data_IF_924285644534
#
_entry.id   IF_924285644534
#
_cell.length_a   1.000
_cell.length_b   1.000
_cell.length_c   1.000
_cell.angle_alpha   90.00
_cell.angle_beta   90.00
_cell.angle_gamma   90.00
#
_symmetry.space_group_name_H-M   'P 1'
#
loop_
_entity.id
_entity.type
_entity.pdbx_description
1 polymer ?
#
# COMPACT_ATOMS: atom_id res chain seq x y z
N UNK A 1 7.97 6.10 20.89
CA UNK A 1 6.72 6.35 21.56
C UNK A 1 5.72 6.70 20.82
N UNK A 2 5.24 7.61 19.82
CA UNK A 2 4.82 8.63 19.18
C UNK A 2 4.04 7.45 18.00
N UNK A 3 4.94 6.94 17.48
CA UNK A 3 4.43 5.63 16.12
C UNK A 3 3.76 4.76 17.17
N UNK A 4 3.95 3.91 17.94
CA UNK A 4 3.19 2.51 18.70
C UNK A 4 1.90 3.27 19.34
N UNK A 5 1.64 4.73 19.56
CA UNK A 5 0.52 5.18 20.23
C UNK A 5 -0.29 5.00 19.06
N UNK A 6 -0.15 6.04 18.07
CA UNK A 6 -0.41 6.52 16.47
C UNK A 6 -0.63 4.53 15.84
N UNK A 7 0.08 3.43 16.31
CA UNK A 7 -0.02 2.08 15.68
C UNK A 7 -1.52 1.68 16.47
N UNK A 8 -1.55 1.86 17.40
CA UNK A 8 -2.16 1.20 18.83
C UNK A 8 -3.59 1.87 17.73
N UNK A 9 -3.90 3.88 18.02
CA UNK A 9 -5.17 4.20 17.84
C UNK A 9 -6.23 3.60 16.32
N UNK A 10 -5.04 3.34 15.16
CA UNK A 10 -5.35 3.06 13.90
C UNK A 10 -5.99 1.19 13.73
N UNK A 11 -5.07 0.94 14.68
CA UNK A 11 -4.81 -0.89 14.66
C UNK A 11 -6.52 -1.21 14.83
N UNK A 12 -7.62 -0.50 15.71
CA UNK A 12 -8.92 -1.05 15.81
C UNK A 12 -9.79 -1.05 14.35
N UNK A 13 -9.64 -0.14 13.60
CA UNK A 13 -10.00 0.80 12.59
C UNK A 13 -9.55 -0.07 11.38
N UNK A 14 -8.07 -0.15 11.14
CA UNK A 14 -7.26 -0.25 10.12
C UNK A 14 -6.20 -1.58 10.40
N UNK A 15 -6.30 -2.78 10.11
CA UNK A 15 -5.04 -2.95 11.02
C UNK A 15 -3.80 -3.26 10.12
N UNK A 16 -4.39 -3.11 8.49
CA UNK A 16 -3.45 -2.88 7.41
C UNK A 16 -2.70 -1.27 7.28
N UNK A 17 -2.87 -0.35 7.76
CA UNK A 17 -2.63 1.07 8.01
C UNK A 17 -1.56 0.95 8.87
N UNK A 18 -2.21 0.42 9.99
CA UNK A 18 -1.26 0.35 11.47
C UNK A 18 0.10 -0.72 11.12
N UNK A 19 -0.26 -1.59 10.12
CA UNK A 19 1.32 -2.09 10.03
C UNK A 19 2.16 -1.87 8.84
N UNK A 20 1.13 -1.10 8.07
CA UNK A 20 2.53 -0.08 7.24
C UNK A 20 3.37 1.10 7.32
N UNK A 21 2.45 1.62 8.61
CA UNK A 21 2.69 2.60 9.26
C UNK A 21 3.61 2.07 10.40
N UNK A 22 3.61 1.37 10.57
CA UNK A 22 4.84 0.53 11.67
C UNK A 22 6.00 0.10 11.01
N UNK A 23 5.15 -0.86 9.40
CA UNK A 23 6.50 -1.43 9.13
C UNK A 23 7.65 0.08 8.24
N UNK A 24 6.82 0.76 7.90
CA UNK A 24 7.42 2.04 7.15
C UNK A 24 8.49 3.08 8.34
N UNK A 25 8.25 3.40 9.80
CA UNK A 25 8.68 3.63 10.59
C UNK A 25 10.10 2.74 11.14
N UNK A 26 9.47 1.58 11.31
CA UNK A 26 10.86 0.70 11.36
C UNK A 26 11.66 0.58 10.38
N UNK A 27 11.44 0.70 8.77
CA UNK A 27 12.61 1.03 8.42
C UNK A 27 13.46 2.53 8.45
N UNK A 28 12.56 3.66 8.14
CA UNK A 28 13.00 4.68 8.50
C UNK A 28 13.85 4.89 9.85
N UNK A 29 13.48 4.07 10.64
CA UNK A 29 14.92 4.07 12.32
C UNK A 29 15.88 3.22 11.40
N UNK A 30 16.02 2.27 11.19
CA UNK A 30 17.00 1.46 10.37
C UNK A 30 17.96 2.85 9.43
N UNK A 31 17.23 3.26 8.69
CA UNK A 31 18.22 4.36 7.53
C UNK A 31 18.53 5.27 8.73
N UNK A 32 18.13 6.01 9.72
CA UNK A 32 18.59 6.99 10.65
C UNK A 32 19.05 6.59 11.84
N UNK A 33 20.24 5.37 11.44
CA UNK A 33 21.17 4.53 12.67
C UNK A 33 20.48 4.74 14.11
N UNK A 34 19.31 4.26 14.04
CA UNK A 34 18.57 4.09 15.89
C UNK A 34 19.61 2.48 16.13
N UNK A 35 19.60 2.36 17.49
CA UNK A 35 20.43 1.41 17.81
C UNK A 35 19.49 0.55 17.70
N UNK A 36 19.92 -0.74 17.47
CA UNK A 36 19.25 -1.80 17.31
C UNK A 36 18.30 -2.31 18.35
N UNK A 37 18.95 -2.17 19.26
CA UNK A 37 18.13 -2.44 20.67
C UNK A 37 16.79 -1.72 20.75
N UNK A 38 16.88 -0.44 20.60
CA UNK A 38 15.69 0.09 20.61
C UNK A 38 14.41 -0.29 19.62
N UNK A 39 15.23 -0.84 18.16
CA UNK A 39 14.15 -1.14 17.27
C UNK A 39 13.66 -2.27 17.52
N UNK A 40 14.52 -3.23 18.46
CA UNK A 40 14.00 -4.30 19.16
C UNK A 40 12.95 -4.56 20.02
N UNK A 41 13.03 -3.48 20.61
CA UNK A 41 12.07 -2.87 22.01
C UNK A 41 10.94 -2.69 21.24
N UNK A 42 10.46 -1.81 20.06
CA UNK A 42 9.62 -1.26 19.23
C UNK A 42 8.87 -2.63 18.46
N UNK A 43 9.44 -3.41 18.12
CA UNK A 43 8.87 -4.73 17.51
C UNK A 43 8.20 -5.33 18.69
N UNK A 44 9.26 -5.73 20.32
CA UNK A 44 8.30 -6.12 21.56
C UNK A 44 7.16 -5.57 21.77
N UNK A 45 7.62 -4.37 21.87
CA UNK A 45 5.69 -3.75 22.03
C UNK A 45 4.82 -3.70 21.07
N UNK A 46 5.32 -3.79 19.87
CA UNK A 46 4.16 -3.70 18.38
C UNK A 46 3.43 -4.78 18.78
N UNK A 47 4.33 -6.00 18.90
CA UNK A 47 3.94 -7.93 19.25
C UNK A 47 3.08 -7.44 20.50
N UNK A 48 3.42 -7.12 21.19
CA UNK A 48 2.97 -6.94 22.77
C UNK A 48 1.13 -5.99 22.71
N UNK A 49 1.35 -5.38 22.33
CA UNK A 49 -0.16 -4.41 21.52
C UNK A 49 -0.82 -5.46 21.07
N UNK A 50 -0.35 -6.10 19.89
CA UNK A 50 -1.34 -6.96 19.09
C UNK A 50 -1.94 -8.17 19.96
N UNK A 51 -0.92 -8.81 20.74
CA UNK A 51 -1.61 -9.76 21.34
C UNK A 51 -2.51 -9.21 22.17
N UNK A 52 -2.80 -7.97 22.83
CA UNK A 52 -3.28 -7.67 24.04
C UNK A 52 -4.79 -7.47 23.57
N UNK A 53 -4.52 -6.84 22.47
CA UNK A 53 -6.11 -6.60 21.70
C UNK A 53 -6.73 -7.74 20.68
N UNK A 54 -5.60 -8.48 20.54
CA UNK A 54 -6.48 -10.26 20.32
C UNK A 54 -7.22 -11.36 21.50
N UNK A 55 -6.49 -10.80 22.83
CA UNK A 55 -6.54 -11.03 23.98
C UNK A 55 -8.22 -10.27 24.38
N UNK A 56 -8.13 -8.89 24.51
CA UNK A 56 -9.42 -8.17 24.52
C UNK A 56 -10.45 -8.50 23.84
N UNK A 57 -10.57 -8.90 22.48
CA UNK A 57 -11.41 -9.22 21.47
C UNK A 57 -11.57 -7.65 20.99
N UNK A 58 -10.90 -6.50 20.99
CA UNK A 58 -11.07 -5.08 21.19
C UNK A 58 -10.93 -4.68 19.42
N UNK A 59 -11.14 -5.67 18.54
CA UNK A 59 -10.34 -5.62 17.13
C UNK A 59 -11.74 -6.16 16.34
N UNK A 60 -11.75 -6.42 14.92
CA UNK A 60 -12.55 -6.72 13.95
C UNK A 60 -11.85 -8.48 13.51
N UNK A 61 -10.89 -8.96 14.48
CA UNK A 61 -10.39 -10.20 14.86
C UNK A 61 -11.37 -12.04 13.58
N UNK A 62 -12.71 -11.50 13.92
CA UNK A 62 -13.36 -12.57 13.09
C UNK A 62 -13.15 -11.73 11.49
N UNK A 63 -13.31 -10.67 10.97
CA UNK A 63 -12.98 -10.23 9.73
C UNK A 63 -11.31 -10.54 9.12
N UNK A 64 -10.58 -10.70 10.08
CA UNK A 64 -9.41 -10.75 9.75
C UNK A 64 -8.89 -12.30 9.65
N UNK A 65 -9.40 -13.12 10.61
CA UNK A 65 -9.55 -14.55 10.09
C UNK A 65 -10.22 -14.88 9.31
N UNK A 66 -11.70 -14.28 8.64
CA UNK A 66 -12.45 -14.41 7.42
C UNK A 66 -11.30 -14.23 6.34
N UNK A 67 -10.85 -13.42 6.12
CA UNK A 67 -10.31 -13.15 5.03
C UNK A 67 -8.62 -13.67 4.75
N UNK A 68 -8.26 -14.30 5.70
CA UNK A 68 -7.17 -15.14 5.89
C UNK A 68 -7.99 -16.43 6.01
N UNK A 69 -8.68 -16.99 5.89
CA UNK A 69 -9.35 -18.28 5.75
C UNK A 69 -9.64 -18.50 4.23
N UNK A 70 -10.27 -16.89 3.83
CA UNK A 70 -10.77 -17.05 2.13
C UNK A 70 -9.53 -17.35 1.33
N UNK A 71 -8.73 -16.87 1.75
CA UNK A 71 -7.35 -16.82 0.92
C UNK A 71 -7.01 -18.12 1.20
N UNK A 72 -6.52 -18.56 2.13
CA UNK A 72 -6.39 -20.15 2.20
C UNK A 72 -6.95 -21.40 1.48
N UNK A 73 -8.60 -20.70 1.43
CA UNK A 73 -8.98 -21.45 0.42
C UNK A 73 -8.91 -21.19 -1.01
N UNK A 74 -8.59 -20.45 -1.51
CA UNK A 74 -8.46 -20.09 -2.91
C UNK A 74 -7.37 -20.59 -3.61
N UNK A 75 -6.49 -21.15 -2.65
CA UNK A 75 -5.56 -21.80 -3.01
C UNK A 75 -5.48 -22.94 -2.51
N UNK A 76 -6.21 -23.58 -2.05
CA UNK A 76 -6.67 -25.27 -1.82
C UNK A 76 -7.63 -25.66 -2.25
N UNK A 77 -8.39 -25.19 -2.86
CA UNK A 77 -10.36 -25.56 -3.86
C UNK A 77 -9.23 -25.52 -5.07
N UNK A 78 -9.38 -26.24 -5.48
CA UNK A 78 -9.65 -26.55 -7.07
C UNK A 78 -10.78 -25.88 -7.78
N UNK A 79 -11.10 -25.00 -8.41
CA UNK A 79 -11.92 -24.00 -8.99
C UNK A 79 -13.03 -25.02 -9.29
N UNK A 80 -14.10 -25.15 -8.52
CA UNK A 80 -15.22 -25.53 -9.31
C UNK A 80 -15.91 -24.30 -9.37
N UNK A 81 -16.44 -24.64 -10.74
CA UNK A 81 -17.23 -23.33 -11.90
C UNK A 81 -18.76 -23.20 -10.90
N UNK A 82 -18.70 -21.59 -10.13
CA UNK A 82 -19.14 -21.16 -9.78
C UNK A 82 -20.02 -20.26 -10.38
N UNK A 83 -21.54 -20.19 -10.51
CA UNK A 83 -22.39 -19.11 -10.92
C UNK A 83 -21.38 -17.36 -10.27
N UNK A 84 -20.95 -16.29 -11.03
CA UNK A 84 -20.62 -15.10 -11.01
C UNK A 84 -21.15 -14.48 -10.09
N UNK A 85 -22.28 -14.38 -9.76
CA UNK A 85 -23.26 -14.31 -8.53
C UNK A 85 -22.44 -14.54 -7.22
N UNK A 86 -22.33 -15.71 -7.52
CA UNK A 86 -21.57 -16.24 -5.86
C UNK A 86 -19.82 -16.33 -5.89
N UNK A 87 -19.43 -15.69 -6.31
CA UNK A 87 -17.63 -15.21 -6.42
C UNK A 87 -17.44 -13.53 -5.32
N UNK A 88 -16.28 -14.12 -4.73
CA UNK A 88 -16.19 -13.26 -3.89
C UNK A 88 -15.09 -12.22 -4.80
N UNK A 89 -15.21 -11.16 -4.10
CA UNK A 89 -14.88 -9.77 -4.80
C UNK A 89 -12.87 -9.83 -5.46
N UNK A 90 -12.43 -11.23 -4.73
CA UNK A 90 -11.01 -11.12 -4.95
C UNK A 90 -10.95 -12.12 -5.76
N UNK A 91 -11.94 -13.61 -6.14
CA UNK A 91 -12.14 -14.47 -7.52
C UNK A 91 -12.61 -13.27 -8.48
N UNK A 92 -13.44 -12.61 -8.30
CA UNK A 92 -13.45 -11.19 -9.54
C UNK A 92 -12.57 -10.69 -9.74
N UNK A 93 -11.76 -9.74 -9.06
CA UNK A 93 -10.18 -9.22 -9.02
C UNK A 93 -9.08 -10.40 -10.28
N UNK A 94 -9.23 -11.18 -10.06
CA UNK A 94 -8.56 -12.29 -10.75
C UNK A 94 -9.07 -12.51 -12.07
N UNK A 95 -10.43 -12.51 -12.36
CA UNK A 95 -11.17 -12.90 -13.80
C UNK A 95 -10.64 -11.27 -14.52
N UNK A 96 -10.90 -10.11 -14.09
CA UNK A 96 -10.50 -8.98 -14.06
C UNK A 96 -8.68 -8.73 -14.69
N UNK A 97 -8.08 -9.26 -14.26
CA UNK A 97 -6.76 -9.42 -14.16
C UNK A 97 -7.06 -10.70 -15.69
N UNK A 98 -7.42 -11.47 -15.73
CA UNK A 98 -7.26 -12.58 -16.89
C UNK A 98 -8.10 -12.00 -18.66
N UNK A 99 -8.98 -11.10 -18.18
CA UNK A 99 -9.58 -10.82 -19.46
C UNK A 99 -9.03 -9.51 -19.71
N UNK A 100 -7.96 -8.64 -18.66
CA UNK A 100 -7.54 -7.77 -19.54
C UNK A 100 -6.05 -8.08 -20.34
N UNK A 101 -5.60 -8.96 -20.27
CA UNK A 101 -4.67 -9.50 -21.46
C UNK A 101 -3.44 -9.02 -21.47
N UNK A 102 -2.94 -8.51 -22.79
CA UNK A 102 -1.69 -7.87 -22.92
C UNK A 102 -2.04 -6.36 -22.81
N UNK A 103 -3.07 -6.03 -23.91
CA UNK A 103 -3.70 -5.04 -24.24
C UNK A 103 -5.05 -4.19 -23.74
N UNK A 104 -5.26 -5.19 -22.52
CA UNK A 104 -6.29 -4.60 -22.18
C UNK A 104 -8.20 -4.02 -23.06
N UNK A 105 -8.63 -4.19 -22.44
CA UNK A 105 -10.53 -4.33 -23.02
C UNK A 105 -10.75 -3.13 -23.76
N UNK A 106 -10.38 -2.24 -23.24
CA UNK A 106 -10.30 -0.69 -23.22
C UNK A 106 -10.55 0.07 -22.48
N UNK A 107 -10.44 1.23 -22.15
CA UNK A 107 -10.80 2.63 -20.93
C UNK A 107 -12.65 2.53 -20.75
N UNK A 108 -12.59 1.95 -19.89
CA UNK A 108 -14.27 2.09 -19.33
C UNK A 108 -15.11 0.87 -19.78
N UNK A 109 -14.62 -0.32 -19.99
CA UNK A 109 -14.99 -1.43 -20.86
C UNK A 109 -14.96 -2.50 -19.57
N UNK A 110 -14.71 -2.90 -18.78
CA UNK A 110 -14.43 -3.43 -17.73
C UNK A 110 -15.81 -4.16 -17.24
N UNK A 111 -16.30 -5.85 -17.06
CA UNK A 111 -16.97 -6.11 -17.47
C UNK A 111 -17.22 -6.27 -15.84
N UNK A 112 -16.12 -6.45 -15.07
CA UNK A 112 -16.19 -6.88 -13.59
C UNK A 112 -16.67 -6.27 -13.01
N UNK A 113 -16.20 -4.77 -13.39
CA UNK A 113 -16.29 -2.99 -12.38
C UNK A 113 -17.87 -3.12 -11.75
N UNK A 114 -18.88 -3.42 -12.69
CA UNK A 114 -20.46 -3.71 -12.79
C UNK A 114 -20.49 -4.34 -11.26
N UNK A 115 -19.99 -5.48 -11.21
CA UNK A 115 -20.48 -6.70 -10.53
C UNK A 115 -19.97 -6.55 -8.75
N UNK A 116 -19.11 -5.17 -8.52
CA UNK A 116 -18.49 -5.32 -7.06
C UNK A 116 -19.40 -4.58 -6.69
N UNK A 117 -19.05 -4.62 -4.81
CA UNK A 117 -19.85 -3.85 -4.37
C UNK A 117 -18.44 -1.94 -3.82
N UNK A 118 -17.37 -2.78 -4.25
CA UNK A 118 -16.54 -1.48 -3.90
C UNK A 118 -15.44 -1.63 -5.04
N UNK A 119 -15.27 -1.64 -6.14
CA UNK A 119 -14.75 -2.20 -7.67
C UNK A 119 -13.80 -0.46 -6.98
N UNK A 120 -13.73 0.60 -7.05
CA UNK A 120 -13.18 1.38 -7.46
C UNK A 120 -12.57 1.99 -6.21
N UNK A 121 -12.09 1.02 -5.01
CA UNK A 121 -11.46 1.73 -3.90
C UNK A 121 -10.35 0.45 -3.89
N UNK A 122 -10.74 -1.03 -3.16
CA UNK A 122 -9.63 -2.12 -2.81
C UNK A 122 -9.23 -2.89 -3.91
N UNK A 123 -9.78 -3.05 -5.36
CA UNK A 123 -8.90 -3.23 -6.25
C UNK A 123 -9.26 -2.54 -7.86
N UNK A 124 -8.90 -1.50 -7.38
CA UNK A 124 -8.58 -0.51 -8.47
C UNK A 124 -7.61 -1.14 -9.48
N UNK A 125 -6.45 -1.75 -8.86
CA UNK A 125 -5.40 -2.28 -9.97
C UNK A 125 -5.96 -3.11 -11.12
N UNK A 126 -6.49 -3.97 -10.42
CA UNK A 126 -7.33 -5.23 -11.41
C UNK A 126 -8.16 -4.83 -12.71
N UNK A 127 -8.77 -3.29 -12.21
CA UNK A 127 -9.92 -3.16 -13.36
C UNK A 127 -8.80 -2.02 -14.41
N UNK A 128 -7.66 -1.51 -13.84
CA UNK A 128 -6.85 -1.13 -14.52
C UNK A 128 -6.20 -2.07 -15.07
N UNK A 129 -5.94 -3.18 -15.11
CA UNK A 129 -4.98 -4.24 -15.81
C UNK A 129 -6.42 -4.74 -16.83
N UNK A 130 -7.48 -4.80 -16.50
CA UNK A 130 -8.67 -5.14 -17.04
C UNK A 130 -8.87 -4.21 -18.52
N UNK A 131 -8.84 -3.13 -18.11
CA UNK A 131 -9.03 -2.16 -19.06
C UNK A 131 -7.92 -1.61 -19.86
N UNK A 132 -6.38 -1.61 -19.10
CA UNK A 132 -5.36 -0.77 -20.28
C UNK A 132 -4.57 -2.31 -20.33
N UNK A 133 -4.68 -3.30 -19.72
CA UNK A 133 -3.43 -4.73 -20.21
C UNK A 133 -2.26 -4.35 -19.06
N UNK A 134 -1.86 -5.66 -18.99
CA UNK A 134 -0.45 -5.89 -18.05
C UNK A 134 0.40 -5.43 -18.47
N UNK A 135 0.52 -4.89 -20.01
CA UNK A 135 1.73 -3.86 -20.35
C UNK A 135 1.92 -2.20 -19.75
N UNK A 136 0.57 -1.78 -19.38
CA UNK A 136 0.42 -0.70 -18.89
C UNK A 136 0.38 -0.17 -17.09
N UNK A 137 0.06 -1.83 -17.15
CA UNK A 137 0.21 -2.19 -15.11
C UNK A 137 1.47 -2.48 -14.73
N UNK A 138 2.72 -3.20 -15.85
CA UNK A 138 3.36 -2.76 -15.53
C UNK A 138 4.30 -1.86 -15.37
N UNK A 139 3.75 -0.86 -16.38
CA UNK A 139 4.33 0.41 -16.29
C UNK A 139 4.38 1.11 -14.96
N UNK A 140 2.80 1.38 -14.55
CA UNK A 140 2.47 1.72 -13.26
C UNK A 140 3.39 0.96 -11.88
N UNK A 141 3.82 -0.12 -12.15
CA UNK A 141 4.47 -0.39 -11.16
C UNK A 141 5.52 -0.35 -10.97
N UNK A 142 6.24 0.23 -12.56
CA UNK A 142 7.49 0.94 -12.28
C UNK A 142 7.87 2.44 -12.24
N UNK A 143 6.68 3.04 -12.53
CA UNK A 143 6.48 4.61 -11.79
C UNK A 143 6.58 4.78 -10.80
N UNK A 144 5.86 3.90 -9.69
CA UNK A 144 5.75 3.62 -8.03
C UNK A 144 7.15 3.64 -7.62
N UNK A 145 8.11 2.55 -8.02
CA UNK A 145 9.11 2.32 -7.62
C UNK A 145 10.33 3.25 -8.35
N UNK A 146 10.07 3.95 -9.18
CA UNK A 146 10.81 5.22 -9.56
C UNK A 146 10.77 6.42 -8.92
N UNK A 147 9.33 6.69 -7.97
CA UNK A 147 9.13 7.80 -7.24
C UNK A 147 10.11 7.30 -5.98
N UNK A 148 10.16 6.17 -5.17
CA UNK A 148 10.90 5.72 -4.27
C UNK A 148 12.21 6.03 -4.78
N UNK A 149 12.93 5.52 -5.89
CA UNK A 149 14.34 5.41 -6.28
C UNK A 149 14.72 7.20 -6.24
N UNK A 150 13.72 8.17 -7.00
CA UNK A 150 14.19 9.36 -6.72
C UNK A 150 13.81 10.42 -5.35
N UNK A 151 12.77 9.09 -4.50
CA UNK A 151 13.18 9.74 -3.19
C UNK A 151 14.81 9.65 -2.65
N UNK A 152 15.25 8.00 -2.99
CA UNK A 152 16.19 7.62 -2.44
C UNK A 152 17.64 8.86 -2.85
N UNK A 153 17.26 9.33 -4.13
CA UNK A 153 18.60 9.94 -4.98
C UNK A 153 18.52 11.04 -4.17
N UNK A 154 16.94 12.01 -3.47
CA UNK A 154 16.95 13.27 -3.16
C UNK A 154 17.99 13.40 -1.88
N UNK A 155 17.17 12.00 -0.79
CA UNK A 155 17.66 12.07 0.38
C UNK A 155 19.33 11.69 0.28
N UNK A 156 20.03 11.64 -0.71
CA UNK A 156 21.29 11.61 -0.66
C UNK A 156 21.91 12.58 -1.24
N UNK A 157 21.26 13.88 -1.40
CA UNK A 157 21.76 14.70 -2.10
C UNK A 157 21.40 16.19 -0.92
N UNK A 158 20.43 15.88 -0.04
CA UNK A 158 19.92 16.59 1.49
C UNK A 158 21.70 16.72 2.02
N UNK A 159 21.83 18.53 2.40
CA UNK A 159 22.72 19.04 3.27
C UNK A 159 22.21 18.30 4.32
N UNK A 160 20.99 18.54 4.95
CA UNK A 160 20.23 18.19 6.43
C UNK A 160 19.61 16.68 6.66
N UNK A 161 19.43 16.51 7.53
CA UNK A 161 19.06 15.09 7.88
C UNK A 161 17.41 15.16 7.98
N UNK A 162 16.56 16.00 8.46
CA UNK A 162 15.28 16.19 8.44
C UNK A 162 14.62 16.22 7.09
N UNK A 163 14.75 16.95 6.61
CA UNK A 163 13.98 17.13 4.77
C UNK A 163 14.51 15.58 4.09
N UNK A 164 15.42 15.36 4.22
CA UNK A 164 16.27 14.02 3.20
C UNK A 164 15.55 13.09 4.20
N UNK A 165 15.45 12.46 5.28
CA UNK A 165 14.33 11.81 5.90
C UNK A 165 12.76 11.67 5.82
N UNK A 166 12.30 12.93 5.36
CA UNK A 166 11.06 13.29 5.76
C UNK A 166 10.42 12.25 3.58
N UNK A 167 11.29 13.11 2.92
CA UNK A 167 11.05 12.85 1.36
C UNK A 167 11.43 11.28 1.31
N UNK A 168 12.34 10.70 1.61
CA UNK A 168 12.32 8.85 1.82
C UNK A 168 11.42 8.18 2.57
N UNK A 169 10.88 8.87 3.84
CA UNK A 169 9.86 8.04 4.56
C UNK A 169 8.12 8.29 3.63
N UNK A 170 8.12 9.77 3.24
CA UNK A 170 6.83 9.74 2.09
C UNK A 170 7.22 8.62 1.07
N UNK A 171 8.03 8.95 0.23
CA UNK A 171 8.10 7.88 -1.04
C UNK A 171 7.98 6.23 -0.85
N UNK A 172 8.48 6.30 0.31
CA UNK A 172 8.10 4.72 1.05
C UNK A 172 7.03 4.11 1.33
N UNK A 173 6.77 5.22 1.55
CA UNK A 173 5.32 4.77 2.49
C UNK A 173 4.35 4.64 0.86
N UNK A 174 4.29 5.48 0.05
CA UNK A 174 3.84 6.12 -1.17
C UNK A 174 3.87 4.07 -1.76
N UNK A 175 5.14 3.87 -2.23
CA UNK A 175 5.33 2.76 -3.00
C UNK A 175 5.11 1.50 -2.30
N UNK A 176 4.96 1.41 -0.94
CA UNK A 176 4.73 0.45 -0.03
C UNK A 176 2.85 0.29 -0.17
N UNK A 177 2.46 1.42 0.12
CA UNK A 177 1.11 0.97 0.30
C UNK A 177 0.45 0.36 -1.01
N UNK A 178 1.37 1.33 -2.57
CA UNK A 178 0.98 0.93 -3.57
C UNK A 178 1.39 -0.84 -4.27
N UNK A 179 2.84 -1.21 -3.51
CA UNK A 179 2.96 -2.42 -3.65
C UNK A 179 1.83 -3.58 -2.91
N UNK A 180 1.59 -3.22 -1.52
CA UNK A 180 0.67 -3.94 -0.84
C UNK A 180 -0.77 -4.12 -1.34
N UNK A 181 -1.39 -2.93 -2.28
CA UNK A 181 -2.47 -2.92 -2.77
C UNK A 181 -2.42 -3.98 -4.36
N UNK A 182 -1.12 -3.84 -4.97
CA UNK A 182 -1.00 -4.61 -6.06
C UNK A 182 -0.98 -5.92 -5.54
N UNK A 183 -0.01 -6.69 -4.62
CA UNK A 183 -0.11 -7.68 -3.73
C UNK A 183 -1.43 -7.91 -3.37
N UNK A 184 -2.38 -7.65 -2.91
CA UNK A 184 -3.95 -7.90 -2.69
C UNK A 184 -4.37 -8.21 -3.71
N UNK A 185 -4.36 -7.62 -5.11
CA UNK A 185 -5.06 -7.73 -5.49
C UNK A 185 -4.39 -8.85 -7.08
N UNK A 186 -3.59 -9.40 -6.78
CA UNK A 186 -3.01 -10.57 -7.68
C UNK A 186 -3.02 -11.72 -6.63
N UNK A 187 -3.57 -11.55 -5.56
CA UNK A 187 -3.94 -12.87 -4.79
C UNK A 187 -2.95 -13.45 -3.97
N UNK A 188 -1.81 -12.64 -4.11
CA UNK A 188 -0.50 -12.95 -3.49
C UNK A 188 -0.54 -13.15 -1.76
N UNK A 189 -1.41 -11.84 -1.33
CA UNK A 189 -1.45 -11.79 0.19
C UNK A 189 -3.23 -11.37 0.50
N UNK A 190 -3.59 -11.92 1.72
CA UNK A 190 -4.78 -11.59 2.05
C UNK A 190 -5.26 -10.25 1.79
N UNK A 191 -6.73 -9.95 1.44
CA UNK A 191 -7.25 -8.92 1.79
C UNK A 191 -6.88 -7.24 2.45
N UNK A 192 -6.48 -6.04 2.27
CA UNK A 192 -5.89 -5.28 3.62
C UNK A 192 -6.77 -4.28 3.25
N UNK A 193 -7.67 -3.38 1.98
CA UNK A 193 -8.65 -2.86 2.16
C UNK A 193 -7.59 -1.16 2.13
N UNK A 194 -6.56 -1.49 1.53
CA UNK A 194 -5.39 -0.97 1.29
C UNK A 194 -5.62 0.16 -0.23
N UNK A 195 -5.77 1.69 -0.58
CA UNK A 195 -6.37 1.81 -1.95
C UNK A 195 -4.67 2.80 -2.49
N UNK A 196 -4.84 2.48 -3.91
CA UNK A 196 -4.25 2.09 -4.58
C UNK A 196 -3.44 3.93 -4.62
N UNK A 197 -2.37 4.41 -4.29
CA UNK A 197 -2.10 5.66 -4.23
C UNK A 197 -2.00 6.67 -6.19
N UNK A 198 -3.31 7.36 -5.44
CA UNK A 198 -3.72 8.34 -6.81
C UNK A 198 -4.43 7.61 -8.09
N UNK A 199 -4.67 6.27 -7.73
CA UNK A 199 -5.74 5.62 -8.72
C UNK A 199 -6.59 5.03 -8.24
N UNK A 200 -6.82 5.12 -7.01
CA UNK A 200 -8.07 4.79 -6.21
C UNK A 200 -9.10 5.73 -6.00
N UNK A 201 -10.29 5.73 -6.40
CA UNK A 201 -11.31 6.74 -6.13
C UNK A 201 -11.36 7.11 -4.22
N UNK A 202 -10.60 7.11 -3.93
CA UNK A 202 -10.82 7.47 -2.45
C UNK A 202 -10.33 9.13 -1.90
N UNK A 203 -11.08 9.97 -1.78
CA UNK A 203 -10.98 11.53 -1.90
C UNK A 203 -9.87 11.99 -1.02
N UNK A 204 -10.17 11.19 0.84
CA UNK A 204 -9.19 11.77 1.47
C UNK A 204 -7.51 10.73 1.17
N UNK A 205 -7.60 9.59 0.48
CA UNK A 205 -6.54 9.02 0.38
C UNK A 205 -5.50 9.77 -0.91
N UNK A 206 -6.49 10.26 -2.23
CA UNK A 206 -6.31 11.30 -2.80
C UNK A 206 -5.19 12.51 -2.29
N UNK A 207 -5.87 13.11 -1.45
CA UNK A 207 -5.33 14.72 -0.55
C UNK A 207 -4.24 14.31 -0.13
N UNK A 208 -4.16 13.17 0.47
CA UNK A 208 -2.92 13.07 1.28
C UNK A 208 -2.02 12.71 0.75
N UNK A 209 -2.11 11.63 -0.52
CA UNK A 209 -1.19 11.80 -0.84
C UNK A 209 -0.53 12.61 -2.37
N UNK A 210 -1.31 13.80 -2.70
CA UNK A 210 -0.48 14.84 -3.20
C UNK A 210 -0.43 16.08 -2.05
N UNK A 211 -0.73 15.91 -0.90
CA UNK A 211 0.14 16.49 0.14
C UNK A 211 1.60 15.99 -0.16
N UNK A 212 1.75 14.88 0.43
CA UNK A 212 3.17 14.19 0.50
C UNK A 212 3.77 14.14 -1.08
N UNK A 213 3.15 14.48 -2.55
CA UNK A 213 4.18 14.56 -3.42
C UNK A 213 4.57 16.09 -3.43
N UNK A 214 3.79 16.55 -2.47
CA UNK A 214 4.47 18.56 -2.34
C UNK A 214 5.40 18.91 -1.70
N UNK A 215 5.25 17.92 -0.78
CA UNK A 215 6.23 17.69 0.17
C UNK A 215 7.89 17.38 -0.28
N UNK A 216 7.31 16.47 -1.04
CA UNK A 216 8.63 15.90 -1.68
C UNK A 216 9.48 16.79 -3.03
N UNK A 217 8.56 17.23 -4.07
CA UNK A 217 8.96 18.05 -4.62
C UNK A 217 9.18 19.99 -4.02
N UNK A 218 8.91 20.15 -2.89
CA UNK A 218 9.34 21.17 -2.25
C UNK A 218 10.68 20.87 -1.79
N UNK A 219 10.97 20.19 -1.06
CA UNK A 219 12.17 19.24 -0.54
C UNK A 219 13.37 19.44 -1.91
N UNK A 220 13.28 19.01 -3.15
CA UNK A 220 13.67 18.47 -4.12
C UNK A 220 14.37 20.02 -4.94
N UNK A 221 13.08 21.34 -4.79
CA UNK A 221 13.35 22.33 -5.40
C UNK A 221 14.32 23.05 -4.32
N UNK A 222 14.14 23.00 -3.00
CA UNK A 222 15.40 23.73 -2.13
C UNK A 222 16.51 22.87 -2.16
N UNK A 223 16.89 21.75 -2.15
CA UNK A 223 18.35 21.48 -2.82
C UNK A 223 19.05 21.81 -3.92
N UNK A 224 18.17 21.80 -5.01
CA UNK A 224 18.50 22.07 -6.23
C UNK A 224 19.07 23.74 -6.28
N UNK A 225 18.10 24.47 -5.68
CA UNK A 225 18.32 25.96 -5.13
C UNK A 225 20.41 26.12 -4.59
N UNK A 226 20.04 25.14 -3.50
CA UNK A 226 21.17 25.00 -2.48
C UNK A 226 22.47 24.66 -3.90
N UNK A 227 22.43 23.80 -4.16
CA UNK A 227 23.67 23.14 -5.31
C UNK A 227 23.90 24.65 -6.60
N UNK A 228 23.61 25.48 -6.61
CA UNK A 228 23.67 26.75 -7.41
C UNK A 228 24.19 27.54 -6.64
N UNK A 229 24.20 27.90 -5.31
CA UNK A 229 24.51 28.86 -4.46
C UNK A 229 25.88 28.69 -3.91
N UNK A 230 26.39 27.54 -4.41
CA UNK A 230 27.54 26.83 -3.84
C UNK A 230 28.80 26.67 -5.00
N UNK A 231 29.86 28.10 -5.04
CA UNK A 231 30.50 27.97 -6.46
C UNK A 231 31.60 26.71 -6.47
#
# INVERSE_FOLDING_TARGET
>A
MPVVVSAMVIFPAHTSSAVLVCLASWVMMLIGRVRFGELMKLVGWGVAAIVVIMTLNLGRSETAEGRVSTWIHLWTKSQTEKPIEHLSDTERSMIAIHNGGILGEGAGQSAMRVEMIHPESDYAYAFFVEEYGIILAVVLLMLYLWVFFRGIEIFRRCGTAFPGLLVLGLALLITCQALLHIMVTVNLIPETGQTLPLISRGGSSMLFTMIAFGMILSVSRQNDEHSHDTP
#
